data_IF_677639839991
#
_entry.id   IF_677639839991
#
_cell.length_a   1.000
_cell.length_b   1.000
_cell.length_c   1.000
_cell.angle_alpha   90.00
_cell.angle_beta   90.00
_cell.angle_gamma   90.00
#
_symmetry.space_group_name_H-M   'P 1'
#
loop_
_entity.id
_entity.type
_entity.pdbx_description
1 polymer ?
#
# COMPACT_ATOMS: atom_id res chain seq x y z
N UNK A 1 -19.00 -7.34 -6.98
CA UNK A 1 -17.64 -6.62 -5.88
C UNK A 1 -17.36 -5.12 -6.19
N UNK A 2 -17.97 -4.26 -5.01
CA UNK A 2 -17.98 -3.13 -5.21
C UNK A 2 -16.54 -2.30 -5.75
N UNK A 3 -16.48 -2.45 -6.63
CA UNK A 3 -15.16 -1.35 -7.24
C UNK A 3 -14.66 -0.34 -6.56
N UNK A 4 -15.61 0.60 -6.27
CA UNK A 4 -15.59 1.91 -5.46
C UNK A 4 -14.47 1.69 -4.34
N UNK A 5 -15.24 0.54 -3.05
CA UNK A 5 -14.88 0.16 -1.92
C UNK A 5 -13.49 -0.62 -2.52
N UNK A 6 -13.39 -1.42 -3.10
CA UNK A 6 -11.51 -2.00 -3.74
C UNK A 6 -10.60 -0.31 -4.18
N UNK A 7 -11.32 0.36 -4.87
CA UNK A 7 -10.17 1.40 -5.22
C UNK A 7 -10.03 2.18 -3.88
N UNK A 8 -11.07 2.54 -3.16
CA UNK A 8 -10.67 3.37 -1.99
C UNK A 8 -9.40 2.50 -1.40
N UNK A 9 -9.91 1.33 -1.14
CA UNK A 9 -9.39 0.45 -0.18
C UNK A 9 -7.59 0.69 -0.71
N UNK A 10 -7.56 0.23 -1.85
CA UNK A 10 -6.02 0.33 -2.51
C UNK A 10 -5.14 1.33 -2.55
N UNK A 11 -6.21 2.42 -2.77
CA UNK A 11 -5.36 4.22 -3.25
C UNK A 11 -4.95 4.57 -1.85
N UNK A 12 -5.79 4.25 -0.75
CA UNK A 12 -5.47 4.76 0.47
C UNK A 12 -3.77 5.00 1.20
N UNK A 13 -2.84 3.61 0.96
CA UNK A 13 -1.71 3.45 1.02
C UNK A 13 -0.81 4.44 0.51
N UNK A 14 -1.23 4.24 -0.38
CA UNK A 14 -0.53 5.45 -1.60
C UNK A 14 -1.05 6.98 -1.53
N UNK A 15 -1.90 7.23 -0.79
CA UNK A 15 -2.40 8.68 -1.07
C UNK A 15 -1.60 9.12 0.39
N UNK A 16 -1.76 8.44 1.42
CA UNK A 16 -1.06 8.72 2.78
C UNK A 16 0.47 9.07 2.57
N UNK A 17 0.95 8.33 2.07
CA UNK A 17 2.58 7.96 1.95
C UNK A 17 2.96 8.89 1.03
N UNK A 18 2.05 9.04 -0.30
CA UNK A 18 2.54 10.33 -1.15
C UNK A 18 2.47 11.58 -0.27
N UNK A 19 1.31 12.02 0.01
CA UNK A 19 1.60 12.93 1.25
C UNK A 19 2.34 13.30 2.09
N UNK A 20 2.81 12.34 2.66
CA UNK A 20 4.02 12.09 3.72
C UNK A 20 5.45 12.38 3.48
N UNK A 21 5.14 11.83 1.91
CA UNK A 21 7.11 12.29 1.48
C UNK A 21 6.89 13.50 0.83
N UNK A 22 5.93 13.87 -0.03
CA UNK A 22 6.04 15.44 -0.50
C UNK A 22 5.49 16.43 0.80
N UNK A 23 5.15 16.07 2.10
CA UNK A 23 5.26 16.79 3.36
C UNK A 23 6.30 17.12 3.57
N UNK A 24 7.10 16.26 3.72
CA UNK A 24 8.90 15.95 4.22
C UNK A 24 10.02 16.59 2.90
N UNK A 25 9.02 16.68 1.98
CA UNK A 25 10.44 17.20 0.81
C UNK A 25 11.06 18.55 1.12
N UNK A 26 12.28 18.21 1.18
CA UNK A 26 12.89 19.67 0.81
C UNK A 26 12.82 20.94 -0.13
N UNK A 27 12.16 22.22 0.36
CA UNK A 27 12.10 23.24 -0.17
C UNK A 27 12.87 23.97 -1.15
N UNK A 28 14.29 23.68 -0.69
CA UNK A 28 15.25 24.23 -0.91
C UNK A 28 16.19 23.26 -2.40
N UNK A 29 15.15 22.27 -2.44
CA UNK A 29 14.76 21.17 -3.57
C UNK A 29 14.77 21.36 -4.92
N UNK A 30 15.41 21.68 -6.50
CA UNK A 30 14.53 21.60 -7.58
C UNK A 30 13.44 21.15 -7.74
N UNK A 31 11.85 21.39 -7.99
CA UNK A 31 10.88 20.29 -8.21
C UNK A 31 11.22 19.56 -9.16
N UNK A 32 11.98 19.78 -10.24
CA UNK A 32 12.36 19.04 -11.60
C UNK A 32 13.36 17.96 -11.65
N UNK A 33 13.79 17.54 -10.52
CA UNK A 33 15.06 16.18 -10.83
C UNK A 33 14.14 15.02 -10.66
N UNK A 34 15.04 14.76 -12.16
CA UNK A 34 14.38 13.43 -13.06
C UNK A 34 14.33 12.02 -12.21
N UNK A 35 13.04 11.39 -12.20
CA UNK A 35 12.78 10.27 -11.28
C UNK A 35 11.92 10.96 -10.57
N UNK A 36 12.32 12.10 -9.83
CA UNK A 36 11.68 12.42 -8.40
C UNK A 36 10.31 11.93 -8.04
N UNK A 37 9.16 12.51 -9.30
CA UNK A 37 7.91 12.00 -9.31
C UNK A 37 7.87 10.41 -9.12
N UNK A 38 8.47 9.79 -10.23
CA UNK A 38 8.28 8.06 -10.40
C UNK A 38 8.51 7.67 -8.83
N UNK A 39 9.88 8.25 -8.60
CA UNK A 39 10.15 8.00 -7.05
C UNK A 39 9.17 7.94 -5.34
N UNK A 40 8.84 9.38 -5.88
CA UNK A 40 7.38 9.68 -4.90
C UNK A 40 5.98 8.74 -4.97
N UNK A 41 5.78 8.47 -6.44
CA UNK A 41 4.86 7.30 -6.75
C UNK A 41 4.91 6.10 -5.79
N UNK A 42 6.51 5.44 -6.62
CA UNK A 42 6.79 4.19 -6.01
C UNK A 42 6.90 4.05 -4.60
N UNK A 43 7.88 4.59 -3.94
CA UNK A 43 7.88 4.74 -2.56
C UNK A 43 6.66 5.19 -1.34
N UNK A 44 5.69 6.25 -2.22
CA UNK A 44 4.69 6.45 -1.61
C UNK A 44 3.62 4.75 -1.02
N UNK A 45 3.42 4.37 -2.26
CA UNK A 45 2.90 2.98 -1.62
C UNK A 45 3.64 2.27 -0.17
N UNK A 46 5.13 1.92 -0.29
CA UNK A 46 5.80 1.34 0.44
C UNK A 46 5.67 2.09 1.56
N UNK A 47 5.45 3.58 1.81
CA UNK A 47 5.24 4.42 3.13
C UNK A 47 3.74 4.43 3.98
N UNK A 48 3.15 4.53 3.07
CA UNK A 48 2.17 4.50 3.43
C UNK A 48 1.33 3.02 3.42
N UNK A 49 1.82 1.94 3.15
CA UNK A 49 1.43 0.89 3.82
C UNK A 49 2.13 0.33 4.45
N UNK A 50 3.57 0.87 5.27
CA UNK A 50 3.94 0.84 6.47
C UNK A 50 3.45 1.64 7.14
N UNK A 51 2.86 2.72 7.08
CA UNK A 51 1.75 3.61 7.63
C UNK A 51 0.39 3.03 8.31
N UNK A 52 -0.03 2.61 7.47
CA UNK A 52 -1.01 2.01 7.75
C UNK A 52 -1.28 0.21 8.37
N UNK A 53 -0.26 -0.41 8.20
CA UNK A 53 -0.26 -1.33 8.99
C UNK A 53 0.65 -1.16 10.91
N UNK A 54 1.45 -0.31 10.35
CA UNK A 54 1.61 0.65 12.14
C UNK A 54 0.37 0.67 12.96
N UNK A 55 -0.16 1.92 12.24
CA UNK A 55 -1.52 2.03 12.41
C UNK A 55 -2.57 0.95 13.03
N UNK A 56 -2.59 -0.01 12.34
CA UNK A 56 -3.03 -1.38 12.40
C UNK A 56 -2.92 -2.20 14.00
N UNK A 57 -1.22 -2.04 13.75
CA UNK A 57 -0.77 -2.56 14.99
C UNK A 57 -0.81 -1.81 16.59
N UNK A 58 -1.26 -0.93 16.16
CA UNK A 58 -1.00 0.47 17.14
C UNK A 58 -2.62 0.32 18.19
N UNK A 59 -4.01 0.13 17.36
CA UNK A 59 -5.09 -0.05 17.21
C UNK A 59 -5.17 -1.61 18.14
N UNK A 60 -4.71 -2.78 17.33
CA UNK A 60 -4.72 -3.85 17.97
C UNK A 60 -4.12 -4.20 19.49
N UNK A 61 -2.48 -3.15 19.56
CA UNK A 61 -2.43 -3.08 21.24
C UNK A 61 -3.22 -2.23 22.42
N UNK A 62 -4.02 -1.59 21.56
CA UNK A 62 -4.78 -0.58 22.23
C UNK A 62 -6.25 -1.25 22.55
N UNK A 63 -6.43 -2.12 22.09
CA UNK A 63 -7.43 -3.29 22.04
C UNK A 63 -9.04 -2.54 21.32
N UNK A 64 -8.68 -2.01 20.34
CA UNK A 64 -9.82 -1.32 19.21
C UNK A 64 -9.53 -2.46 18.25
N UNK A 65 -10.92 -2.81 18.09
CA UNK A 65 -11.53 -3.73 17.05
C UNK A 65 -11.32 -2.92 15.91
N UNK A 66 -10.36 -3.90 14.44
CA UNK A 66 -10.31 -3.54 13.42
C UNK A 66 -11.48 -2.85 12.42
N UNK A 67 -11.55 -2.05 12.02
CA UNK A 67 -12.80 -1.23 11.03
C UNK A 67 -12.54 -0.62 10.50
N UNK A 68 -13.68 -0.47 9.14
CA UNK A 68 -13.43 1.12 7.89
C UNK A 68 -12.99 2.45 8.54
N UNK A 69 -13.82 3.00 9.72
CA UNK A 69 -13.57 4.01 10.24
C UNK A 69 -12.26 3.93 11.56
N UNK A 70 -12.52 2.94 12.14
CA UNK A 70 -11.14 2.64 12.86
C UNK A 70 -9.50 2.91 12.40
N UNK A 71 -9.38 2.01 11.12
CA UNK A 71 -8.34 2.07 10.30
C UNK A 71 -8.51 3.32 9.09
N UNK A 72 -9.38 3.51 8.98
CA UNK A 72 -9.70 4.39 7.32
C UNK A 72 -9.67 5.73 7.81
N UNK A 73 -10.64 6.32 8.43
CA UNK A 73 -10.78 7.77 8.93
C UNK A 73 -9.41 8.39 9.73
N UNK A 74 -8.90 7.74 11.08
CA UNK A 74 -7.74 8.41 11.40
C UNK A 74 -6.66 8.73 9.75
N UNK A 75 -6.45 7.88 9.29
CA UNK A 75 -5.41 7.87 8.15
C UNK A 75 -5.42 8.86 7.46
N UNK A 76 -7.05 8.95 6.59
CA UNK A 76 -7.34 9.84 5.94
C UNK A 76 -7.04 11.02 6.57
N UNK A 77 -7.72 11.27 7.72
CA UNK A 77 -7.13 12.26 8.40
C UNK A 77 -5.84 13.23 8.56
N UNK A 78 -5.06 12.22 9.03
CA UNK A 78 -3.57 11.93 8.73
C UNK A 78 -3.35 12.83 7.59
N UNK A 79 -3.47 12.35 5.83
CA UNK A 79 -3.39 12.16 4.66
C UNK A 79 -3.36 13.44 4.48
N UNK A 80 -4.93 13.75 4.63
CA UNK A 80 -5.25 15.37 4.58
C UNK A 80 -4.20 16.33 5.53
N UNK A 81 -4.35 16.19 6.74
CA UNK A 81 -2.98 17.15 7.23
C UNK A 81 -1.93 17.14 6.40
N UNK A 82 -1.47 16.25 6.27
CA UNK A 82 0.23 15.85 5.74
C UNK A 82 -0.07 17.07 4.20
N UNK A 83 -0.82 16.52 3.30
CA UNK A 83 -0.96 16.89 1.70
C UNK A 83 -1.06 18.80 2.36
N UNK A 84 -2.16 19.47 3.32
CA UNK A 84 -1.82 20.65 3.46
C UNK A 84 -0.66 21.33 4.44
N UNK A 85 -0.06 20.79 4.53
CA UNK A 85 1.20 20.77 4.98
C UNK A 85 2.18 21.17 3.99
N UNK A 86 2.02 20.39 2.89
CA UNK A 86 2.57 20.31 1.97
C UNK A 86 2.42 21.02 0.72
N UNK A 87 1.35 21.56 0.45
CA UNK A 87 0.28 23.09 -0.13
C UNK A 87 0.63 23.65 0.51
N UNK A 88 0.95 23.87 2.23
CA UNK A 88 1.04 25.37 2.63
C UNK A 88 2.71 25.58 2.70
N UNK A 89 3.76 24.88 2.89
CA UNK A 89 4.96 24.56 2.45
C UNK A 89 5.67 24.90 0.83
N UNK A 90 4.86 24.31 0.20
CA UNK A 90 5.22 24.25 -1.28
C UNK A 90 4.67 25.26 -2.15
N UNK A 91 3.32 25.62 -2.11
CA UNK A 91 2.49 26.23 -2.83
C UNK A 91 1.50 25.52 -3.59
N UNK A 92 0.15 25.83 -3.70
CA UNK A 92 -0.83 24.42 -4.52
C UNK A 92 -0.47 24.70 -5.96
N UNK A 93 0.03 25.74 -6.14
CA UNK A 93 -0.15 25.67 -8.02
C UNK A 93 1.56 25.55 -8.62
N UNK A 94 2.79 25.26 -7.51
CA UNK A 94 3.73 24.13 -7.86
C UNK A 94 3.24 22.79 -8.10
N UNK A 95 3.04 22.73 -6.89
CA UNK A 95 2.37 20.94 -6.59
C UNK A 95 1.75 20.57 -7.75
N UNK A 96 1.15 21.62 -8.22
CA UNK A 96 -0.16 20.76 -9.40
C UNK A 96 1.12 20.90 -10.88
N UNK A 97 1.98 22.01 -11.38
CA UNK A 97 3.11 21.68 -12.08
C UNK A 97 3.46 20.78 -12.26
N UNK A 98 4.76 20.52 -11.26
CA UNK A 98 5.18 19.53 -10.88
C UNK A 98 4.57 18.57 -11.16
N UNK A 99 3.41 18.03 -10.84
CA UNK A 99 2.47 16.49 -10.87
C UNK A 99 2.46 16.55 -12.60
N UNK A 100 2.05 17.56 -13.04
CA UNK A 100 1.80 17.50 -14.30
C UNK A 100 2.78 17.76 -15.45
N UNK A 101 3.97 17.48 -14.34
CA UNK A 101 5.43 17.92 -15.42
C UNK A 101 6.22 16.81 -15.17
N UNK A 102 5.62 15.91 -14.01
CA UNK A 102 6.03 14.70 -13.86
C UNK A 102 5.33 13.45 -14.97
N UNK A 103 3.92 13.19 -15.11
CA UNK A 103 3.44 13.18 -15.76
C UNK A 103 3.56 13.26 -17.25
N UNK A 104 3.81 14.31 -17.62
CA UNK A 104 4.59 14.40 -18.98
C UNK A 104 5.68 13.97 -19.25
N UNK A 105 6.58 14.16 -18.25
CA UNK A 105 7.64 13.23 -18.59
C UNK A 105 8.15 12.03 -18.55
N UNK A 106 6.87 10.74 -17.71
CA UNK A 106 6.56 9.86 -17.62
C UNK A 106 6.52 9.11 -18.93
N UNK A 107 5.94 9.69 -20.28
CA UNK A 107 5.30 9.81 -21.41
C UNK A 107 6.41 9.95 -22.43
N UNK A 108 6.86 11.16 -22.25
CA UNK A 108 8.07 11.70 -22.75
C UNK A 108 9.41 12.52 -22.03
N UNK A 109 10.24 11.63 -21.77
CA UNK A 109 11.44 12.47 -21.01
C UNK A 109 11.89 13.74 -21.58
N UNK A 110 11.99 14.89 -21.07
CA UNK A 110 12.56 15.77 -21.59
C UNK A 110 13.87 15.85 -22.12
N UNK A 111 14.31 16.35 -23.31
CA UNK A 111 16.00 16.31 -24.03
C UNK A 111 16.06 14.86 -24.13
N UNK A 112 15.59 14.09 -24.29
CA UNK A 112 15.51 12.45 -24.80
C UNK A 112 15.60 12.68 -26.28
N UNK A 113 16.86 12.24 -26.70
CA UNK A 113 16.65 11.84 -28.34
C UNK A 113 15.34 11.02 -29.32
N UNK A 114 15.17 10.70 -30.41
CA UNK A 114 14.34 10.30 -30.67
C UNK A 114 14.19 8.68 -30.47
N UNK A 115 15.55 7.81 -30.49
CA UNK A 115 15.68 6.68 -30.31
C UNK A 115 15.33 6.56 -28.78
N UNK A 116 16.03 7.21 -27.46
CA UNK A 116 15.69 7.28 -26.26
C UNK A 116 14.20 7.27 -26.26
N UNK A 117 13.31 8.05 -26.62
CA UNK A 117 12.06 8.52 -26.33
C UNK A 117 10.95 7.07 -26.75
N UNK A 118 11.86 6.16 -28.00
CA UNK A 118 11.13 5.37 -28.14
C UNK A 118 11.28 4.23 -27.10
N UNK A 119 12.31 3.72 -27.23
CA UNK A 119 13.09 2.61 -26.23
C UNK A 119 12.45 2.78 -24.80
N UNK A 120 12.15 3.89 -24.25
CA UNK A 120 11.46 4.40 -22.99
C UNK A 120 9.75 3.91 -23.54
N UNK A 121 9.06 4.39 -24.52
CA UNK A 121 8.11 3.78 -24.58
C UNK A 121 7.54 2.69 -24.74
N UNK A 122 8.51 1.92 -25.22
CA UNK A 122 8.53 0.16 -25.49
C UNK A 122 8.51 0.25 -24.04
N UNK A 123 9.44 0.52 -23.35
CA UNK A 123 9.46 -0.33 -21.91
C UNK A 123 8.27 0.35 -21.13
N UNK A 124 7.71 1.14 -21.37
CA UNK A 124 6.65 1.56 -20.55
C UNK A 124 5.53 0.50 -21.27
N UNK A 125 5.44 0.41 -22.09
CA UNK A 125 4.39 -0.37 -23.01
C UNK A 125 4.37 -1.79 -22.70
N UNK A 126 5.54 -2.60 -22.31
CA UNK A 126 6.30 -3.64 -21.85
C UNK A 126 5.52 -3.86 -20.30
N UNK A 127 6.11 -3.29 -19.66
CA UNK A 127 5.55 -3.07 -17.93
C UNK A 127 4.08 -2.85 -17.80
N UNK A 128 3.45 -2.39 -18.61
CA UNK A 128 1.85 -1.75 -18.91
C UNK A 128 1.32 -3.29 -18.89
N UNK A 129 2.40 -4.00 -20.11
CA UNK A 129 1.51 -5.48 -20.61
C UNK A 129 1.98 -6.53 -19.47
N UNK A 130 3.22 -6.15 -18.66
CA UNK A 130 3.31 -7.36 -18.12
C UNK A 130 2.63 -7.07 -16.35
N UNK A 131 2.27 -5.90 -15.94
CA UNK A 131 1.22 -5.72 -15.19
C UNK A 131 -0.52 -5.93 -15.32
N UNK A 132 -1.03 -5.90 -16.41
CA UNK A 132 -2.12 -6.19 -17.20
C UNK A 132 -2.16 -7.75 -16.94
N UNK A 133 -1.13 -8.91 -17.47
CA UNK A 133 -0.73 -10.05 -17.32
C UNK A 133 -1.01 -10.49 -15.89
N UNK A 134 0.41 -10.11 -15.20
CA UNK A 134 -0.23 -10.24 -13.99
C UNK A 134 -1.20 -9.97 -13.14
N UNK A 135 -1.96 -9.32 -13.15
CA UNK A 135 -3.19 -8.57 -13.03
C UNK A 135 -4.67 -10.07 -13.21
N UNK A 136 -4.13 -10.10 -14.52
CA UNK A 136 -5.48 -11.56 -15.29
C UNK A 136 -4.50 -13.00 -14.50
N UNK A 137 -3.62 -13.15 -14.24
CA UNK A 137 -3.35 -14.17 -13.03
C UNK A 137 -3.83 -14.45 -11.90
N UNK A 138 -3.39 -13.25 -11.43
CA UNK A 138 -4.02 -12.90 -9.94
C UNK A 138 -5.31 -13.08 -9.86
N UNK A 139 -6.64 -12.50 -10.79
CA UNK A 139 -7.59 -12.58 -11.04
C UNK A 139 -7.95 -14.05 -11.26
N UNK A 140 -7.44 -14.87 -12.15
CA UNK A 140 -7.87 -16.05 -12.62
C UNK A 140 -7.61 -17.52 -11.95
N UNK A 141 -6.50 -17.13 -11.28
CA UNK A 141 -5.36 -18.52 -10.42
C UNK A 141 -5.76 -18.19 -9.32
N UNK A 142 -6.75 -19.19 -8.13
CA UNK A 142 -6.74 -19.13 -6.78
C UNK A 142 -5.60 -19.30 -6.06
N UNK A 143 -5.31 -18.53 -4.98
CA UNK A 143 -4.17 -18.27 -4.18
C UNK A 143 -3.11 -19.54 -4.24
N UNK A 144 -2.43 -19.26 -5.03
CA UNK A 144 -1.61 -20.62 -5.00
C UNK A 144 -0.43 -21.24 -4.75
N UNK A 145 0.51 -20.18 -4.32
CA UNK A 145 1.90 -19.97 -3.69
C UNK A 145 1.47 -20.64 -2.32
N UNK A 146 2.30 -21.79 -1.90
CA UNK A 146 1.98 -22.13 -0.27
C UNK A 146 2.23 -21.60 0.41
N UNK A 147 3.25 -20.30 0.86
CA UNK A 147 3.28 -19.60 1.31
C UNK A 147 1.81 -18.39 1.59
N UNK A 148 1.61 -18.19 0.53
CA UNK A 148 0.59 -17.31 0.25
C UNK A 148 -0.42 -17.35 1.01
N UNK A 149 -1.20 -18.63 1.07
CA UNK A 149 -2.22 -18.94 1.44
C UNK A 149 -2.51 -20.07 3.36
N UNK A 150 -1.12 -20.47 3.24
CA UNK A 150 -0.84 -21.16 4.50
C UNK A 150 -0.36 -20.52 5.82
N UNK A 151 -0.04 -19.23 4.96
CA UNK A 151 1.12 -18.32 6.30
C UNK A 151 -0.08 -16.65 5.87
N UNK A 152 0.49 -15.97 4.87
CA UNK A 152 0.00 -15.03 4.92
C UNK A 152 -1.85 -14.79 4.98
N UNK A 153 -2.40 -15.95 3.92
CA UNK A 153 -4.02 -15.75 3.90
C UNK A 153 -4.75 -16.56 5.22
N UNK A 154 -4.09 -17.17 6.06
CA UNK A 154 -4.71 -17.76 6.84
C UNK A 154 -4.48 -16.40 8.38
N UNK A 155 -2.94 -16.09 8.57
CA UNK A 155 -3.33 -15.12 9.30
C UNK A 155 -4.14 -13.68 9.15
N UNK A 156 -4.65 -13.45 8.01
CA UNK A 156 -5.58 -12.51 7.54
C UNK A 156 -6.65 -12.81 7.96
N UNK A 157 -6.77 -14.24 7.34
CA UNK A 157 -8.46 -14.34 8.24
C UNK A 157 -8.43 -14.33 9.38
N UNK A 158 -8.18 -14.76 10.17
CA UNK A 158 -7.73 -14.90 11.43
C UNK A 158 -8.09 -13.53 12.10
N UNK A 159 -6.90 -12.38 11.74
CA UNK A 159 -6.92 -11.15 12.32
C UNK A 159 -8.47 -10.81 11.82
N UNK A 160 -9.18 -10.74 10.58
CA UNK A 160 -10.03 -10.33 10.22
C UNK A 160 -11.45 -10.71 10.56
N UNK A 161 -11.63 -11.88 11.24
CA UNK A 161 -12.56 -12.67 12.19
C UNK A 161 -12.65 -12.04 13.40
N UNK A 162 -11.19 -11.97 14.02
CA UNK A 162 -11.11 -11.56 15.54
C UNK A 162 -11.85 -9.67 15.16
N UNK A 163 -10.98 -9.13 14.40
CA UNK A 163 -10.63 -8.11 14.37
C UNK A 163 -9.49 -7.32 14.86
N UNK A 164 -8.94 -8.27 15.04
CA UNK A 164 -7.50 -7.58 15.83
C UNK A 164 -6.66 -8.54 15.22
N UNK A 165 -4.85 -8.38 15.93
CA UNK A 165 -4.38 -9.46 15.69
C UNK A 165 -4.38 -9.97 17.07
N UNK A 166 -4.16 -11.76 16.28
CA UNK A 166 -4.19 -13.01 17.50
C UNK A 166 -3.01 -13.58 17.07
N UNK A 167 -2.43 -14.04 18.45
CA UNK A 167 -0.92 -14.57 18.37
C UNK A 167 -1.31 -16.03 17.53
N UNK A 168 -0.51 -16.68 16.97
CA UNK A 168 0.57 -17.92 16.62
C UNK A 168 1.09 -18.89 17.18
N UNK A 169 0.39 -19.94 17.45
CA UNK A 169 1.88 -20.97 17.63
C UNK A 169 1.92 -21.84 17.23
N UNK A 170 3.54 -22.40 17.32
CA UNK A 170 4.14 -23.24 16.37
C UNK A 170 3.55 -24.59 17.04
N UNK A 171 3.73 -25.95 16.24
CA UNK A 171 2.95 -27.07 16.27
C UNK A 171 2.90 -27.69 17.58
N UNK A 172 4.13 -27.49 18.05
CA UNK A 172 4.52 -28.36 19.51
C UNK A 172 3.33 -27.56 20.87
N UNK A 173 3.33 -25.93 20.59
CA UNK A 173 2.94 -25.06 21.29
C UNK A 173 1.33 -25.33 21.14
N UNK A 174 0.74 -25.46 19.76
CA UNK A 174 -0.81 -25.55 19.71
C UNK A 174 -1.48 -27.12 20.09
N UNK A 175 -0.41 -28.00 19.72
CA UNK A 175 -0.55 -29.57 20.39
C UNK A 175 -0.63 -29.64 21.96
N UNK A 176 -0.03 -28.72 22.32
CA UNK A 176 -0.24 -29.07 23.89
C UNK A 176 -1.29 -27.87 24.67
N UNK A 177 -1.57 -26.92 23.91
CA UNK A 177 -2.76 -26.04 24.15
C UNK A 177 -3.84 -26.69 24.05
N UNK A 178 -3.93 -27.80 23.18
CA UNK A 178 -5.41 -28.25 23.16
C UNK A 178 -6.63 -27.24 22.53
N UNK A 179 -6.99 -26.29 22.59
CA UNK A 179 -7.85 -25.60 21.96
C UNK A 179 -7.86 -24.28 22.19
N UNK A 180 -8.54 -23.22 21.39
CA UNK A 180 -8.25 -21.89 21.66
C UNK A 180 -7.23 -20.90 21.25
N UNK A 181 -6.18 -21.82 20.47
CA UNK A 181 -4.96 -21.64 20.01
C UNK A 181 -4.55 -21.33 18.47
N UNK A 182 -5.00 -20.78 17.60
CA UNK A 182 -4.11 -20.63 16.56
C UNK A 182 -2.92 -21.06 16.04
N UNK A 183 -3.03 -21.63 14.30
CA UNK A 183 -1.24 -22.45 14.11
C UNK A 183 -1.27 -21.83 13.36
N UNK A 184 0.39 -21.71 13.15
CA UNK A 184 1.27 -20.80 12.14
C UNK A 184 2.43 -21.67 12.17
N UNK A 185 2.83 -22.15 11.08
CA UNK A 185 4.28 -23.18 10.60
C UNK A 185 5.08 -22.08 11.13
N UNK A 186 5.07 -20.80 10.71
CA UNK A 186 6.04 -19.52 10.88
C UNK A 186 5.37 -18.56 11.44
N UNK A 187 5.05 -18.20 13.04
CA UNK A 187 4.41 -16.93 13.96
C UNK A 187 5.16 -15.71 13.49
N UNK A 188 6.10 -16.01 13.44
CA UNK A 188 7.47 -15.07 13.10
C UNK A 188 7.39 -14.35 11.83
N UNK A 189 6.68 -14.49 11.11
CA UNK A 189 7.01 -14.14 9.94
C UNK A 189 6.33 -12.72 9.86
N UNK A 190 6.81 -11.51 9.38
CA UNK A 190 6.25 -10.22 9.06
C UNK A 190 4.79 -9.98 8.96
N UNK A 191 3.99 -9.04 9.84
CA UNK A 191 2.53 -9.36 9.87
C UNK A 191 2.24 -8.09 8.83
N UNK A 192 2.85 -7.71 8.01
CA UNK A 192 2.73 -6.40 6.77
C UNK A 192 1.64 -6.85 5.75
N UNK A 193 2.31 -7.95 5.00
CA UNK A 193 1.37 -8.83 4.15
C UNK A 193 0.06 -9.22 4.76
N UNK A 194 0.06 -10.00 5.68
CA UNK A 194 -1.41 -10.02 5.94
C UNK A 194 -2.34 -8.73 6.76
N UNK A 195 -1.79 -8.43 7.32
CA UNK A 195 -2.55 -6.73 7.45
C UNK A 195 -2.90 -5.98 6.50
N UNK A 196 -2.42 -6.22 5.12
CA UNK A 196 -3.23 -5.34 3.71
C UNK A 196 -3.77 -6.02 3.33
N UNK A 197 -4.33 -7.25 3.59
CA UNK A 197 -5.15 -7.85 2.99
C UNK A 197 -6.15 -8.05 3.70
N UNK A 198 -5.81 -7.64 5.45
CA UNK A 198 -6.94 -7.64 6.39
C UNK A 198 -7.50 -5.93 6.03
N UNK A 199 -7.12 -5.15 5.45
CA UNK A 199 -7.66 -3.95 5.67
C UNK A 199 -8.17 -3.93 4.00
N UNK A 200 -7.63 -5.05 3.08
CA UNK A 200 -8.47 -5.01 1.53
C UNK A 200 -10.02 -5.50 1.83
N UNK A 201 -9.79 -6.37 2.87
CA UNK A 201 -10.80 -7.33 2.61
C UNK A 201 -12.29 -6.31 3.96
N UNK A 202 -11.73 -5.35 4.66
CA UNK A 202 -12.69 -4.51 5.28
C UNK A 202 -12.69 -3.61 4.44
N UNK A 203 -11.85 -2.92 3.86
CA UNK A 203 -12.49 -2.05 2.40
C UNK A 203 -13.60 -2.40 1.31
N UNK A 204 -13.95 -4.22 1.35
CA UNK A 204 -14.41 -4.56 0.29
C UNK A 204 -15.74 -4.85 1.23
N UNK A 205 -15.93 -4.57 2.35
CA UNK A 205 -16.95 -4.92 3.33
C UNK A 205 -17.13 -6.70 3.14
N UNK A 206 -16.06 -7.46 3.54
CA UNK A 206 -15.55 -8.85 2.98
C UNK A 206 -15.04 -9.52 4.00
#
# INVERSE_FOLDING_TARGET
MDALALSAGLKLPWLLGIAALVAMRDTARKPDAPGEAAWIVGAGYLVGAFMLTLWMRVLSHAGIRFGALAIGAPLLLLAAVLAWVAWRRHGGAALITAALGALRALVAPPHATRATRIAWQLLLAWLVLRYALLALEVIWQPLYPWDAWIQWATKARVWYEQGRIEPFARSAAWFAAGSGVWFDASPDYPPTMPLLQVWTCIALGR
#
